data_IF_012116370024
#
_entry.id   IF_012116370024
#
_cell.length_a   1.000
_cell.length_b   1.000
_cell.length_c   1.000
_cell.angle_alpha   90.00
_cell.angle_beta   90.00
_cell.angle_gamma   90.00
#
_symmetry.space_group_name_H-M   'P 1'
#
loop_
_entity.id
_entity.type
_entity.pdbx_description
1 polymer ?
#
# COMPACT_ATOMS: atom_id res chain seq x y z
N UNK A 1 5.78 -15.81 -28.89
CA UNK A 1 5.14 -14.40 -28.07
C UNK A 1 6.15 -15.01 -26.49
N UNK A 2 6.41 -13.60 -26.12
CA UNK A 2 6.83 -13.93 -25.18
C UNK A 2 6.04 -13.31 -24.22
N UNK A 3 6.11 -14.41 -23.02
CA UNK A 3 5.59 -14.51 -21.93
C UNK A 3 6.56 -13.29 -21.04
N UNK A 4 6.53 -12.47 -21.12
CA UNK A 4 7.16 -11.24 -19.68
C UNK A 4 6.45 -11.49 -18.48
N UNK A 5 6.88 -12.98 -17.59
CA UNK A 5 6.70 -13.37 -16.33
C UNK A 5 7.11 -12.49 -15.83
N UNK A 6 7.06 -10.95 -15.01
CA UNK A 6 6.98 -10.07 -14.39
C UNK A 6 7.52 -10.62 -13.06
N UNK A 7 9.02 -11.19 -12.85
CA UNK A 7 8.94 -12.18 -11.75
C UNK A 7 8.69 -10.93 -10.74
N UNK A 8 8.28 -10.88 -10.08
CA UNK A 8 7.34 -9.99 -8.99
C UNK A 8 8.20 -11.01 -7.94
N UNK A 9 9.58 -10.78 -6.97
CA UNK A 9 10.14 -10.55 -6.44
C UNK A 9 9.48 -11.12 -4.77
N UNK A 10 8.29 -12.18 -4.91
CA UNK A 10 7.83 -12.79 -4.04
C UNK A 10 8.62 -13.48 -2.88
N UNK A 11 8.54 -13.65 -1.98
CA UNK A 11 9.27 -14.57 -1.34
C UNK A 11 9.00 -16.43 -0.75
N UNK A 12 9.58 -16.91 -1.20
CA UNK A 12 9.35 -18.02 -1.22
C UNK A 12 7.94 -18.75 -0.24
N UNK A 13 7.23 -19.45 -0.48
CA UNK A 13 6.09 -19.86 0.11
C UNK A 13 5.24 -18.14 0.81
N UNK A 14 4.73 -17.56 -0.07
CA UNK A 14 4.02 -16.05 0.09
C UNK A 14 3.37 -16.32 1.53
N UNK A 15 2.22 -17.56 1.62
CA UNK A 15 1.05 -17.62 2.08
C UNK A 15 1.75 -17.94 3.51
N UNK A 16 2.63 -18.85 3.33
CA UNK A 16 3.20 -19.28 5.00
C UNK A 16 3.95 -17.79 5.86
N UNK A 17 4.74 -17.11 4.67
CA UNK A 17 5.09 -15.57 5.21
C UNK A 17 4.36 -14.95 5.79
N UNK A 18 2.96 -14.57 5.61
CA UNK A 18 1.87 -14.01 5.93
C UNK A 18 1.29 -14.28 6.83
N UNK A 19 1.03 -15.08 7.49
CA UNK A 19 0.81 -16.29 8.47
C UNK A 19 1.96 -16.02 9.93
N UNK A 20 3.10 -16.03 9.53
CA UNK A 20 3.92 -16.37 10.77
C UNK A 20 4.80 -15.25 10.89
N UNK A 21 5.13 -14.29 9.91
CA UNK A 21 5.67 -12.71 9.89
C UNK A 21 5.10 -11.95 10.72
N UNK A 22 6.24 -11.92 12.27
CA UNK A 22 5.12 -11.02 13.28
C UNK A 22 4.66 -9.92 12.79
N UNK A 23 5.20 -9.02 11.73
CA UNK A 23 4.91 -7.39 11.22
C UNK A 23 3.05 -8.03 10.17
N UNK A 24 3.41 -9.10 9.53
CA UNK A 24 2.56 -9.53 8.51
C UNK A 24 1.35 -9.85 9.81
N UNK A 25 2.05 -10.75 10.43
CA UNK A 25 0.14 -11.12 11.35
C UNK A 25 -0.11 -9.86 12.55
N UNK A 26 0.37 -9.03 12.41
CA UNK A 26 -0.10 -8.11 12.85
C UNK A 26 -0.97 -6.68 11.92
N UNK A 27 -0.62 -6.96 10.58
CA UNK A 27 -0.70 -5.88 10.08
C UNK A 27 -2.46 -6.61 9.26
N UNK A 28 -2.25 -8.04 9.38
CA UNK A 28 -3.48 -9.09 9.10
C UNK A 28 -4.67 -8.96 10.19
N UNK A 29 -4.32 -8.10 11.14
CA UNK A 29 -5.70 -7.82 11.87
C UNK A 29 -6.14 -6.19 11.56
N UNK A 30 -7.84 -5.67 12.18
CA UNK A 30 -7.59 -4.13 12.12
C UNK A 30 -6.40 -3.56 13.18
N UNK A 31 -6.01 -2.92 12.70
CA UNK A 31 -4.58 -2.22 12.78
C UNK A 31 -6.11 -0.35 12.61
N UNK A 32 -5.00 0.67 13.67
CA UNK A 32 -5.16 1.57 14.28
C UNK A 32 -4.15 2.28 12.87
N UNK A 33 -4.92 3.10 11.55
CA UNK A 33 -4.59 4.32 10.95
C UNK A 33 -4.61 5.59 11.12
N UNK A 34 -3.70 6.54 10.17
CA UNK A 34 -4.23 8.02 10.56
C UNK A 34 -3.75 7.89 9.30
N UNK A 35 -4.12 9.43 8.25
CA UNK A 35 -3.83 10.09 7.29
C UNK A 35 -2.26 11.16 7.55
N UNK A 36 -1.51 10.62 6.74
CA UNK A 36 -0.13 10.87 6.72
C UNK A 36 0.46 12.31 6.61
N UNK A 37 -0.14 12.71 5.54
CA UNK A 37 0.14 14.05 4.83
C UNK A 37 -0.47 14.96 5.71
N UNK A 38 0.67 16.13 5.12
CA UNK A 38 0.37 17.51 5.50
C UNK A 38 0.17 17.52 7.28
N UNK A 39 0.61 16.54 8.17
CA UNK A 39 0.09 17.18 9.62
C UNK A 39 0.73 18.15 10.31
N UNK A 40 1.59 18.78 9.64
CA UNK A 40 1.74 20.52 10.21
C UNK A 40 0.95 21.25 9.91
N UNK A 41 -0.06 21.13 8.75
CA UNK A 41 -1.18 21.98 8.13
C UNK A 41 -2.38 21.48 9.60
N UNK A 42 -2.97 23.23 9.60
CA UNK A 42 -4.38 22.97 9.86
C UNK A 42 -4.91 21.64 10.04
N UNK A 43 -6.42 21.24 10.64
CA UNK A 43 -7.09 20.10 10.35
C UNK A 43 -8.18 20.74 9.47
N UNK A 44 -8.56 21.72 8.93
CA UNK A 44 -9.07 22.20 7.97
C UNK A 44 -8.38 21.62 6.53
N UNK A 45 -7.52 22.23 6.22
CA UNK A 45 -6.67 21.43 5.24
C UNK A 45 -6.38 20.55 5.14
N UNK A 46 -6.32 19.79 6.02
CA UNK A 46 -5.85 18.70 5.72
C UNK A 46 -7.23 17.59 5.99
N UNK A 47 -8.08 18.19 5.95
CA UNK A 47 -9.75 17.30 5.47
C UNK A 47 -9.29 17.87 4.12
N UNK A 48 -9.44 18.47 4.03
CA UNK A 48 -9.09 18.66 1.97
C UNK A 48 -8.68 17.97 1.45
N UNK A 49 -7.63 17.87 1.89
CA UNK A 49 -6.65 17.33 1.20
C UNK A 49 -6.79 15.51 0.98
N UNK A 50 -7.44 15.39 2.40
CA UNK A 50 -7.81 14.10 2.33
C UNK A 50 -8.90 13.28 1.55
N UNK A 51 -9.56 14.50 1.46
CA UNK A 51 -10.66 14.49 0.21
C UNK A 51 -10.26 14.31 -1.07
N UNK A 52 -9.08 15.24 -1.13
CA UNK A 52 -7.97 15.13 -2.88
C UNK A 52 -7.83 13.82 -2.62
N UNK A 53 -7.09 13.23 -2.02
CA UNK A 53 -6.46 11.98 -1.89
C UNK A 53 -7.21 10.57 -2.32
N UNK A 54 -8.63 10.65 -1.27
CA UNK A 54 -9.71 9.75 -1.99
C UNK A 54 -9.88 10.02 -3.56
N UNK A 55 -10.45 11.19 -3.74
CA UNK A 55 -10.47 11.22 -5.64
C UNK A 55 -9.90 10.77 -6.25
N UNK A 56 -8.54 11.10 -6.24
CA UNK A 56 -7.39 10.39 -6.58
C UNK A 56 -7.38 9.11 -6.32
N UNK A 57 -7.63 8.80 -5.38
CA UNK A 57 -7.43 6.99 -5.10
C UNK A 57 -6.11 6.93 -4.68
N UNK A 58 -5.34 7.61 -4.05
CA UNK A 58 -4.26 7.36 -3.76
C UNK A 58 -4.04 8.02 -2.21
N UNK A 59 -4.40 6.81 -1.25
CA UNK A 59 -4.07 7.25 0.14
C UNK A 59 -2.74 6.71 0.89
N UNK A 60 -1.93 7.57 1.97
CA UNK A 60 -0.79 7.58 2.66
C UNK A 60 -1.63 7.41 3.54
N UNK A 61 -1.44 6.27 4.21
CA UNK A 61 -1.75 6.20 5.74
C UNK A 61 -0.26 5.73 6.49
N UNK A 62 -0.49 6.27 7.76
CA UNK A 62 0.62 5.72 9.08
C UNK A 62 -0.22 4.64 9.89
N UNK A 63 0.40 3.40 10.06
CA UNK A 63 0.31 2.58 10.71
C UNK A 63 0.71 2.31 12.27
N UNK A 64 -0.41 2.71 13.11
CA UNK A 64 0.11 3.91 14.14
C UNK A 64 0.96 2.72 15.66
N UNK A 65 0.78 1.46 15.30
CA UNK A 65 1.41 0.81 16.50
C UNK A 65 2.94 0.61 15.92
N UNK A 66 2.94 0.28 14.51
CA UNK A 66 3.81 -0.36 13.82
C UNK A 66 4.92 0.45 13.19
N UNK A 67 4.52 1.92 13.25
CA UNK A 67 5.36 3.14 12.73
C UNK A 67 5.69 2.64 11.43
N UNK A 68 4.67 2.45 10.25
CA UNK A 68 4.88 2.06 9.29
C UNK A 68 4.34 3.14 8.05
N UNK A 69 4.69 3.82 7.30
CA UNK A 69 3.68 4.21 6.49
C UNK A 69 3.82 3.87 5.14
N UNK A 70 2.62 4.06 4.60
CA UNK A 70 2.39 3.13 3.01
C UNK A 70 1.56 4.03 2.18
N UNK A 71 1.46 4.01 1.14
CA UNK A 71 0.72 4.84 0.03
C UNK A 71 0.02 3.67 -0.64
N UNK A 72 -0.79 3.47 -0.61
CA UNK A 72 -2.44 2.77 -1.33
C UNK A 72 -2.49 3.17 -2.31
N UNK A 73 -2.75 2.66 -3.32
CA UNK A 73 -3.70 2.25 -4.55
C UNK A 73 -4.91 2.31 -4.16
N UNK A 74 -5.60 2.93 -4.39
CA UNK A 74 -7.52 2.69 -4.21
C UNK A 74 -8.36 2.09 -5.30
N UNK A 75 -8.62 0.57 -4.83
CA UNK A 75 -9.36 0.17 -6.23
C UNK A 75 -11.20 0.59 -6.09
N UNK A 76 -11.38 0.15 -4.57
CA UNK A 76 -12.61 1.34 -4.73
C UNK A 76 -12.95 2.11 -3.37
N UNK A 77 -13.95 2.75 -2.79
CA UNK A 77 -13.92 3.58 -1.96
C UNK A 77 -15.56 4.29 -1.87
N UNK A 78 -16.49 3.68 -0.58
CA UNK A 78 -17.50 4.05 -0.48
C UNK A 78 -17.73 4.72 0.56
N UNK A 79 -18.48 6.30 0.73
CA UNK A 79 -18.71 6.97 1.44
C UNK A 79 -20.38 7.19 2.14
N UNK A 80 -19.93 7.04 3.77
CA UNK A 80 -21.15 6.86 4.44
C UNK A 80 -21.16 8.20 5.39
N UNK A 81 -22.15 9.21 5.52
CA UNK A 81 -21.88 10.34 6.30
C UNK A 81 -19.83 11.10 6.09
N UNK A 82 -19.27 10.56 7.60
CA UNK A 82 -18.07 10.84 8.39
C UNK A 82 -17.48 9.26 7.67
N UNK A 83 -18.02 8.95 7.59
CA UNK A 83 -16.91 7.48 7.19
C UNK A 83 -16.37 6.86 5.76
N UNK A 84 -15.20 6.50 5.38
CA UNK A 84 -15.01 6.19 4.26
C UNK A 84 -14.58 5.00 4.31
N UNK A 85 -15.42 3.88 3.67
CA UNK A 85 -14.69 2.57 3.50
C UNK A 85 -13.87 2.09 2.40
N UNK A 86 -12.75 1.75 2.01
CA UNK A 86 -11.77 1.81 1.32
C UNK A 86 -11.27 0.18 0.88
N UNK A 87 -11.16 -0.36 -0.35
CA UNK A 87 -10.37 -0.96 -0.78
C UNK A 87 -9.03 -0.96 -1.33
N UNK A 88 -8.13 -1.93 -1.27
CA UNK A 88 -7.04 -0.98 -2.30
C UNK A 88 -6.72 -1.98 -3.52
N UNK A 89 -5.77 -1.76 -4.20
CA UNK A 89 -5.57 -2.78 -5.40
C UNK A 89 -4.19 -3.66 -4.52
N UNK A 90 -3.87 -4.90 -5.49
CA UNK A 90 -2.93 -5.91 -4.79
C UNK A 90 -1.51 -4.91 -4.69
N UNK A 91 -1.14 -5.43 -3.60
CA UNK A 91 0.33 -4.56 -3.88
C UNK A 91 1.28 -5.30 -2.76
N UNK A 92 2.49 -5.13 -3.22
CA UNK A 92 3.68 -6.65 -2.76
C UNK A 92 4.33 -5.72 -1.42
N UNK A 93 4.31 -6.20 -0.06
CA UNK A 93 4.43 -5.99 1.18
C UNK A 93 5.87 -7.12 1.44
N UNK A 94 7.07 -6.68 1.42
CA UNK A 94 7.93 -7.99 2.09
C UNK A 94 8.08 -8.85 1.38
N UNK A 95 7.50 -8.79 0.08
CA UNK A 95 7.58 -9.99 -1.14
C UNK A 95 6.05 -10.90 -0.65
N UNK A 96 5.51 -10.30 0.18
CA UNK A 96 4.13 -10.93 0.50
C UNK A 96 2.84 -10.25 -0.53
N UNK A 97 2.22 -10.43 -1.88
CA UNK A 97 1.29 -9.84 -2.69
C UNK A 97 0.28 -9.81 -1.08
N UNK A 98 -0.41 -8.70 -1.10
CA UNK A 98 -1.65 -8.17 -0.10
C UNK A 98 -2.66 -7.21 -0.76
N UNK A 99 -3.75 -7.29 -0.08
CA UNK A 99 -4.61 -6.16 -0.20
C UNK A 99 -4.98 -5.68 1.05
N UNK A 100 -5.04 -4.27 1.31
CA UNK A 100 -5.39 -3.38 2.09
C UNK A 100 -7.52 -3.58 2.32
N UNK A 101 -7.80 -3.39 3.47
CA UNK A 101 -9.10 -2.96 3.21
C UNK A 101 -9.47 -2.42 4.46
N UNK A 102 -10.26 -1.53 4.87
CA UNK A 102 -10.72 -0.66 5.74
C UNK A 102 -11.56 0.10 5.66
N UNK A 103 -11.38 0.95 6.86
CA UNK A 103 -12.07 2.92 6.74
C UNK A 103 -11.68 3.74 7.38
N UNK A 104 -11.74 5.07 7.29
CA UNK A 104 -10.99 6.03 7.60
C UNK A 104 -12.95 6.97 8.12
N UNK A 105 -12.13 7.80 8.87
CA UNK A 105 -13.29 9.10 9.13
C UNK A 105 -12.70 10.15 8.40
N UNK A 106 -13.34 10.59 7.76
CA UNK A 106 -13.25 11.65 7.12
C UNK A 106 -12.99 13.03 8.08
N UNK A 107 -13.28 13.80 9.21
CA UNK A 107 -13.30 14.57 10.06
C UNK A 107 -12.15 14.32 10.96
N UNK A 108 -11.96 12.95 11.54
CA UNK A 108 -10.44 13.23 12.15
C UNK A 108 -9.66 12.20 11.91
N UNK A 109 -9.85 11.63 10.54
CA UNK A 109 -8.54 11.87 9.49
C UNK A 109 -7.80 10.50 10.38
N UNK A 110 -8.59 9.56 11.05
CA UNK A 110 -8.31 8.27 11.51
C UNK A 110 -9.04 7.28 11.24
N UNK A 111 -9.08 5.78 11.52
CA UNK A 111 -9.27 4.68 10.91
C UNK A 111 -9.11 3.52 10.95
N UNK A 112 -9.24 2.29 10.61
CA UNK A 112 -8.76 0.82 10.86
C UNK A 112 -8.76 0.13 9.77
N UNK A 113 -7.55 -0.10 9.46
CA UNK A 113 -7.30 -1.04 8.30
C UNK A 113 -6.96 -2.51 8.46
N UNK A 114 -7.28 -3.29 7.83
CA UNK A 114 -6.54 -4.88 7.73
C UNK A 114 -5.97 -5.54 6.78
N UNK A 115 -4.66 -5.87 6.49
CA UNK A 115 -4.38 -6.77 5.42
C UNK A 115 -5.12 -8.02 4.69
N UNK A 116 -5.12 -8.38 3.46
CA UNK A 116 -5.52 -9.55 3.33
C UNK A 116 -4.35 -10.59 2.52
N UNK A 117 -3.95 -11.55 2.59
CA UNK A 117 -3.21 -12.01 1.53
C UNK A 117 -4.11 -12.35 0.68
N UNK A 118 -3.66 -11.89 -0.82
CA UNK A 118 -3.61 -11.92 -1.99
C UNK A 118 -3.30 -12.98 -2.68
N UNK A 119 -4.26 -14.35 -3.34
CA UNK A 119 -3.53 -15.50 -4.36
C UNK A 119 -3.26 -15.10 -5.66
N UNK A 120 -3.52 -14.07 -6.14
CA UNK A 120 -3.90 -13.78 -7.73
C UNK A 120 -2.47 -12.88 -7.71
N UNK A 121 -1.64 -14.06 -8.68
CA UNK A 121 -0.28 -13.65 -9.68
C UNK A 121 -0.38 -12.06 -10.44
N UNK A 122 -1.62 -12.14 -10.95
CA UNK A 122 -2.37 -10.91 -11.75
C UNK A 122 -2.33 -9.62 -11.24
N UNK A 123 -1.08 -8.98 -10.99
CA UNK A 123 -0.74 -7.42 -10.91
C UNK A 123 -0.82 -7.09 -12.06
N UNK A 124 -1.96 -6.43 -12.43
CA UNK A 124 -2.41 -5.41 -13.45
C UNK A 124 -1.82 -4.10 -13.17
N UNK A 125 -0.49 -4.01 -14.09
CA UNK A 125 0.24 -3.22 -14.11
C UNK A 125 -0.13 -1.75 -14.01
N UNK A 126 0.08 -0.78 -13.22
CA UNK A 126 0.77 0.78 -13.47
C UNK A 126 1.19 1.84 -12.39
N UNK A 127 1.84 0.97 -11.72
CA UNK A 127 2.46 1.48 -10.56
C UNK A 127 4.05 1.31 -9.77
N UNK A 128 4.85 0.75 -11.13
CA UNK A 128 5.86 0.48 -11.34
C UNK A 128 7.21 0.69 -12.02
N UNK A 129 7.72 2.12 -12.17
CA UNK A 129 8.99 2.17 -12.45
C UNK A 129 9.41 1.62 -12.75
N UNK A 130 9.64 0.41 -13.78
CA UNK A 130 10.60 -1.12 -13.91
C UNK A 130 11.30 0.10 -14.67
N UNK A 131 12.84 -0.22 -13.58
CA UNK A 131 14.16 0.56 -13.91
C UNK A 131 14.23 -0.38 -15.24
N UNK A 132 14.98 -0.12 -16.48
CA UNK A 132 15.02 -0.24 -17.79
C UNK A 132 16.12 -1.31 -17.04
N UNK A 133 15.97 -2.28 -18.33
CA UNK A 133 17.67 -3.25 -18.98
C UNK A 133 18.82 -2.25 -18.61
N UNK A 134 18.89 -0.90 -19.28
CA UNK A 134 19.69 0.33 -19.49
C UNK A 134 20.38 0.55 -18.05
N UNK A 135 18.96 1.03 -17.74
CA UNK A 135 19.52 1.80 -16.34
C UNK A 135 20.46 1.00 -15.37
N UNK A 136 19.67 -0.24 -15.07
CA UNK A 136 20.48 -1.80 -14.31
C UNK A 136 22.10 -1.81 -14.55
N UNK A 137 22.36 -1.78 -16.09
CA UNK A 137 23.54 -1.84 -16.94
C UNK A 137 24.40 -1.02 -16.31
N UNK A 138 23.52 0.52 -16.47
CA UNK A 138 24.26 1.70 -16.54
C UNK A 138 25.09 1.51 -14.22
N UNK A 139 23.91 1.23 -13.75
CA UNK A 139 24.32 1.12 -12.34
C UNK A 139 25.42 -0.01 -12.01
N UNK A 140 25.45 -1.55 -12.80
CA UNK A 140 27.17 -1.83 -12.69
C UNK A 140 28.17 -1.19 -13.08
N UNK A 141 28.07 -0.43 -14.07
CA UNK A 141 29.00 0.08 -14.90
C UNK A 141 29.64 0.90 -14.28
N UNK A 142 28.94 1.48 -12.99
CA UNK A 142 29.44 2.39 -11.80
C UNK A 142 29.84 1.77 -10.63
N UNK A 143 29.87 0.41 -10.46
CA UNK A 143 30.41 -0.32 -9.94
C UNK A 143 30.29 -0.62 -7.89
N UNK A 144 28.91 -0.27 -7.90
CA UNK A 144 27.97 -0.33 -7.02
C UNK A 144 28.10 -1.18 -7.05
N UNK A 145 27.66 -2.09 -5.83
CA UNK A 145 27.10 -3.47 -5.40
C UNK A 145 25.60 -3.57 -5.45
N UNK A 146 24.97 -4.35 -6.79
CA UNK A 146 23.60 -5.07 -6.52
C UNK A 146 23.44 -5.99 -5.77
#
# INVERSE_FOLDING_TARGET
>A
MLTDLVMLASVSNPREVFRTDEFLVLLAQPTNVRFSLFEHAPPVERREKFQEAIAQRKLALTFVEMGVNLALDISTSTSSATKIDFESFPFLFNGVLCTARGHMDSYLLTGRVQFRFCEDSNISKDATECWSSDQVNNLRAMGLPL
#
